data_IF_229972153818
#
_entry.id   IF_229972153818
#
_cell.length_a   1.000
_cell.length_b   1.000
_cell.length_c   1.000
_cell.angle_alpha   90.00
_cell.angle_beta   90.00
_cell.angle_gamma   90.00
#
_symmetry.space_group_name_H-M   'P 1'
#
loop_
_entity.id
_entity.type
_entity.pdbx_description
1 polymer ?
#
# COMPACT_ATOMS: atom_id res chain seq x y z
N UNK A 1 -62.04 -16.54 19.12
CA UNK A 1 -60.68 -16.77 17.91
C UNK A 1 -59.93 -15.52 18.59
N UNK A 2 -58.78 -15.56 19.57
CA UNK A 2 -57.37 -14.39 19.90
C UNK A 2 -56.73 -15.01 18.39
N UNK A 3 -56.66 -13.92 18.15
CA UNK A 3 -55.37 -12.79 17.00
C UNK A 3 -54.44 -13.33 17.73
N UNK A 4 -53.45 -13.62 16.87
CA UNK A 4 -52.14 -13.34 17.33
C UNK A 4 -51.46 -12.13 17.50
N UNK A 5 -51.25 -11.56 18.51
CA UNK A 5 -50.24 -9.98 18.05
C UNK A 5 -49.26 -9.72 17.33
N UNK A 6 -48.51 -9.19 16.32
CA UNK A 6 -47.32 -8.96 15.66
C UNK A 6 -46.40 -8.86 16.52
N UNK A 7 -45.49 -9.65 16.70
CA UNK A 7 -44.14 -9.10 17.74
C UNK A 7 -43.92 -8.02 16.48
N UNK A 8 -43.11 -7.25 17.76
CA UNK A 8 -43.01 -5.60 17.01
C UNK A 8 -41.16 -6.08 16.84
N UNK A 9 -40.85 -6.52 15.98
CA UNK A 9 -39.76 -7.10 15.49
C UNK A 9 -38.88 -5.26 16.21
N UNK A 10 -37.94 -5.71 17.34
CA UNK A 10 -37.21 -4.97 17.65
C UNK A 10 -36.30 -3.88 16.62
N UNK A 11 -36.08 -3.10 16.44
CA UNK A 11 -35.01 -2.29 15.18
C UNK A 11 -33.96 -1.94 15.92
N UNK A 12 -32.69 -1.75 15.08
CA UNK A 12 -31.51 -0.46 15.69
C UNK A 12 -31.97 0.90 16.20
N UNK A 13 -31.16 1.16 17.17
CA UNK A 13 -31.54 2.73 17.06
C UNK A 13 -30.77 3.47 15.88
N UNK A 14 -31.56 4.62 15.55
CA UNK A 14 -31.25 5.50 14.35
C UNK A 14 -29.26 5.65 14.25
N UNK A 15 -28.95 5.43 13.42
CA UNK A 15 -27.40 5.50 13.24
C UNK A 15 -26.69 4.48 13.90
N UNK A 16 -27.23 3.37 14.53
CA UNK A 16 -25.92 2.47 15.26
C UNK A 16 -25.22 1.87 14.24
N UNK A 17 -25.97 1.27 12.96
CA UNK A 17 -25.13 0.82 11.51
C UNK A 17 -24.74 1.40 11.46
N UNK A 18 -24.51 2.99 10.95
CA UNK A 18 -23.58 3.68 10.57
C UNK A 18 -22.57 4.15 11.61
N UNK A 19 -22.71 4.23 12.81
CA UNK A 19 -21.66 4.21 13.89
C UNK A 19 -20.47 3.45 13.70
N UNK A 20 -21.34 1.92 13.45
CA UNK A 20 -20.74 0.31 14.06
C UNK A 20 -19.70 0.61 12.66
N UNK A 21 -19.98 0.75 11.56
CA UNK A 21 -19.34 0.71 10.29
C UNK A 21 -18.27 2.38 10.14
N UNK A 22 -18.55 3.26 10.83
CA UNK A 22 -17.49 4.04 10.62
C UNK A 22 -16.34 3.82 11.70
N UNK A 23 -16.78 3.11 12.78
CA UNK A 23 -15.81 2.78 13.51
C UNK A 23 -14.74 1.63 13.13
N UNK A 24 -15.56 1.08 12.32
CA UNK A 24 -14.70 0.06 11.56
C UNK A 24 -13.88 0.29 10.53
N UNK A 25 -14.13 1.63 9.82
CA UNK A 25 -13.25 2.19 8.97
C UNK A 25 -12.61 3.13 9.07
N UNK A 26 -12.22 3.79 10.37
CA UNK A 26 -11.54 4.38 10.95
C UNK A 26 -10.58 3.43 11.38
N UNK A 27 -10.67 2.19 11.63
CA UNK A 27 -9.42 1.11 11.94
C UNK A 27 -8.71 0.61 10.25
N UNK A 28 -9.91 0.59 9.41
CA UNK A 28 -9.08 0.29 8.44
C UNK A 28 -7.86 1.12 7.80
N UNK A 29 -8.48 2.39 8.03
CA UNK A 29 -7.77 3.47 7.15
C UNK A 29 -6.41 3.88 8.44
N UNK A 30 -6.61 3.60 9.45
CA UNK A 30 -5.26 3.68 10.47
C UNK A 30 -4.13 3.79 9.34
N UNK A 31 -3.27 4.51 9.10
CA UNK A 31 -2.00 4.19 8.93
C UNK A 31 -2.14 5.03 7.66
N UNK A 32 -2.95 5.29 6.69
CA UNK A 32 -2.58 6.10 5.54
C UNK A 32 -2.61 7.45 5.72
N UNK A 33 -1.56 7.57 4.84
CA UNK A 33 -0.60 8.89 4.68
C UNK A 33 -1.73 10.24 4.68
N UNK A 34 -1.80 11.51 5.50
CA UNK A 34 -2.56 12.56 5.06
C UNK A 34 -3.69 12.80 6.31
N UNK A 35 -4.48 13.55 5.64
CA UNK A 35 -5.91 13.73 6.58
C UNK A 35 -6.83 13.02 6.05
N UNK A 36 -7.52 11.98 6.61
CA UNK A 36 -8.43 11.07 6.02
C UNK A 36 -10.12 11.56 6.67
N UNK A 37 -10.82 12.10 5.72
CA UNK A 37 -12.25 12.45 5.79
C UNK A 37 -13.35 11.09 5.29
N UNK A 38 -14.26 10.39 6.50
CA UNK A 38 -15.13 9.33 6.04
C UNK A 38 -16.20 9.75 6.02
N UNK A 39 -17.13 9.76 5.01
CA UNK A 39 -18.03 9.94 4.64
C UNK A 39 -19.15 8.24 4.29
N UNK A 40 -19.95 8.62 5.35
CA UNK A 40 -21.41 7.58 5.08
C UNK A 40 -22.08 7.75 4.25
N UNK A 41 -22.92 7.25 2.95
CA UNK A 41 -24.39 7.22 2.69
C UNK A 41 -25.30 6.97 3.86
N UNK A 42 -26.16 7.28 4.42
CA UNK A 42 -27.07 7.12 5.57
C UNK A 42 -27.98 5.57 5.09
N UNK A 43 -28.04 5.09 5.55
CA UNK A 43 -29.14 3.75 4.92
C UNK A 43 -30.44 4.06 5.09
N UNK A 44 -31.21 3.52 4.39
CA UNK A 44 -32.53 3.46 3.58
C UNK A 44 -33.21 3.98 5.18
N UNK A 45 -33.67 4.77 5.34
CA UNK A 45 -35.25 5.20 6.22
C UNK A 45 -35.71 3.84 6.15
N UNK A 46 -36.06 3.93 5.35
CA UNK A 46 -37.46 2.28 5.32
C UNK A 46 -36.69 0.93 5.23
N UNK A 47 -35.49 0.85 5.42
CA UNK A 47 -34.57 -0.27 5.79
C UNK A 47 -35.36 -0.63 7.15
N UNK A 48 -35.79 -1.75 7.46
CA UNK A 48 -36.13 -2.38 8.35
C UNK A 48 -35.42 -4.18 8.96
N UNK A 49 -34.48 -3.26 9.18
CA UNK A 49 -33.00 -3.92 9.64
C UNK A 49 -33.52 -4.36 11.06
N UNK A 50 -33.52 -5.88 11.23
CA UNK A 50 -33.95 -6.62 12.56
C UNK A 50 -32.84 -6.48 13.39
N UNK A 51 -33.36 -6.22 14.68
CA UNK A 51 -32.17 -5.73 15.48
C UNK A 51 -31.37 -7.29 16.19
N UNK A 52 -29.82 -6.85 15.92
CA UNK A 52 -28.70 -7.57 15.96
C UNK A 52 -28.14 -7.73 17.15
N UNK A 53 -27.52 -9.04 17.90
CA UNK A 53 -26.68 -9.16 18.74
C UNK A 53 -25.24 -8.45 18.66
N UNK A 54 -24.82 -8.57 17.79
CA UNK A 54 -23.36 -8.69 17.01
C UNK A 54 -23.32 -7.66 15.48
N UNK A 55 -23.37 -6.78 15.51
CA UNK A 55 -23.29 -5.87 13.82
C UNK A 55 -21.46 -6.44 13.76
N UNK A 56 -21.38 -6.98 12.79
CA UNK A 56 -20.08 -7.31 11.67
C UNK A 56 -19.70 -6.95 10.43
N UNK A 57 -19.44 -5.46 10.71
CA UNK A 57 -18.60 -4.52 9.21
C UNK A 57 -17.90 -5.47 8.54
N UNK A 58 -17.46 -5.65 7.44
CA UNK A 58 -17.08 -5.92 6.57
C UNK A 58 -16.43 -5.42 4.88
N UNK A 59 -15.29 -6.02 5.01
CA UNK A 59 -14.73 -4.99 2.89
C UNK A 59 -15.26 -6.20 2.13
N UNK A 60 -16.15 -6.31 1.24
CA UNK A 60 -15.76 -7.37 -0.19
C UNK A 60 -14.43 -7.44 -0.52
N UNK A 61 -14.30 -9.03 -1.25
CA UNK A 61 -12.78 -9.21 -1.29
C UNK A 61 -12.57 -8.29 -2.36
N UNK A 62 -11.05 -7.52 -2.59
CA UNK A 62 -10.46 -6.87 -3.32
C UNK A 62 -10.64 -5.49 -3.07
N UNK A 63 -12.01 -5.26 -2.00
CA UNK A 63 -12.12 -3.63 -1.74
C UNK A 63 -11.03 -3.02 -1.08
N UNK A 64 -10.41 -1.53 -1.85
CA UNK A 64 -9.77 -0.67 -1.16
C UNK A 64 -10.29 0.07 -0.32
N UNK A 65 -9.93 0.29 0.94
CA UNK A 65 -10.89 1.19 2.25
C UNK A 65 -10.72 2.37 1.54
N UNK A 66 -10.58 2.95 0.64
CA UNK A 66 -10.52 4.21 0.19
C UNK A 66 -11.06 4.39 -0.86
N UNK A 67 -11.45 5.93 -1.33
CA UNK A 67 -12.40 6.85 -2.78
C UNK A 67 -13.81 6.01 -2.13
N UNK A 68 -14.52 5.91 -3.74
CA UNK A 68 -15.66 5.06 -3.49
C UNK A 68 -16.07 3.42 -3.46
N UNK A 69 -16.73 3.15 -1.67
CA UNK A 69 -16.71 1.40 -2.09
C UNK A 69 -17.87 0.76 -1.33
N UNK A 70 -18.40 0.08 -1.15
CA UNK A 70 -19.58 -0.58 -0.35
C UNK A 70 -18.93 -0.86 0.60
N UNK A 71 -19.63 -1.16 1.61
CA UNK A 71 -19.23 -1.81 3.03
C UNK A 71 -20.44 -3.16 3.78
N UNK A 72 -20.02 -3.76 3.73
CA UNK A 72 -21.22 -4.85 4.07
C UNK A 72 -21.55 -4.93 5.77
N UNK A 73 -22.37 -4.85 6.10
CA UNK A 73 -22.59 -5.23 7.58
C UNK A 73 -23.48 -6.38 7.87
N UNK A 74 -23.05 -7.54 8.38
CA UNK A 74 -23.78 -8.88 8.49
C UNK A 74 -24.30 -8.95 9.59
N UNK A 75 -25.68 -9.57 10.33
CA UNK A 75 -25.99 -9.88 11.38
C UNK A 75 -26.02 -11.92 11.55
N UNK A 76 -25.61 -12.07 12.37
CA UNK A 76 -25.61 -13.62 12.16
C UNK A 76 -27.03 -14.50 13.16
N UNK A 77 -27.23 -13.10 14.18
CA UNK A 77 -28.01 -13.55 15.38
C UNK A 77 -28.68 -12.62 15.84
N UNK A 78 -29.98 -12.57 16.04
CA UNK A 78 -31.15 -13.40 16.41
C UNK A 78 -31.74 -13.76 15.54
N UNK A 79 -31.41 -12.94 14.09
CA UNK A 79 -32.27 -13.07 12.54
C UNK A 79 -30.53 -12.63 11.84
N UNK A 80 -30.33 -13.66 10.87
CA UNK A 80 -29.33 -13.49 9.78
C UNK A 80 -29.99 -12.50 8.44
N UNK A 81 -28.90 -11.59 8.31
CA UNK A 81 -28.93 -10.83 7.44
C UNK A 81 -27.69 -10.13 7.49
N UNK A 82 -27.61 -9.28 5.78
CA UNK A 82 -26.80 -8.44 5.39
C UNK A 82 -27.16 -7.03 4.80
N UNK A 83 -26.87 -5.90 4.98
CA UNK A 83 -26.63 -4.86 4.87
C UNK A 83 -25.12 -4.47 3.80
N UNK A 84 -25.81 -3.26 2.83
CA UNK A 84 -24.75 -2.75 2.33
C UNK A 84 -24.70 -0.96 2.41
N UNK A 85 -23.69 -0.67 2.69
CA UNK A 85 -23.81 1.06 3.05
C UNK A 85 -22.95 1.77 1.68
N UNK A 86 -22.96 2.65 1.33
CA UNK A 86 -22.26 3.40 0.52
C UNK A 86 -21.04 4.03 1.22
N UNK A 87 -19.45 4.26 1.21
CA UNK A 87 -18.44 5.20 1.91
C UNK A 87 -17.99 5.55 0.90
N UNK A 88 -17.59 6.74 1.01
CA UNK A 88 -16.26 7.59 0.83
C UNK A 88 -15.71 7.89 1.77
N UNK A 89 -14.34 7.89 1.14
CA UNK A 89 -13.06 8.19 2.07
C UNK A 89 -12.31 8.93 1.36
N UNK A 90 -12.29 9.88 1.75
CA UNK A 90 -11.07 10.82 0.74
C UNK A 90 -9.87 10.91 1.60
N UNK A 91 -8.37 11.00 0.86
CA UNK A 91 -7.42 11.35 1.89
C UNK A 91 -6.34 12.61 0.92
N UNK A 92 -6.70 13.55 1.60
CA UNK A 92 -5.63 14.38 1.11
C UNK A 92 -4.55 14.49 1.72
N UNK A 93 -3.63 14.14 1.40
CA UNK A 93 -2.01 14.01 1.31
C UNK A 93 -0.94 14.77 0.59
N UNK A 94 0.56 15.20 0.87
CA UNK A 94 1.33 15.79 -0.32
C UNK A 94 1.64 14.22 -0.77
N UNK A 95 1.55 14.41 -2.18
CA UNK A 95 2.39 13.67 -3.06
C UNK A 95 3.72 14.16 -3.83
N UNK A 96 4.19 12.88 -4.48
CA UNK A 96 5.78 13.71 -5.66
C UNK A 96 4.84 14.41 -6.73
N UNK A 97 5.91 14.88 -7.30
CA UNK A 97 5.20 15.54 -8.47
C UNK A 97 6.66 15.93 -9.63
N UNK A 98 7.02 15.92 -10.53
CA UNK A 98 7.92 16.14 -11.02
C UNK A 98 8.21 17.88 -11.42
N UNK A 99 9.20 18.32 -10.34
CA UNK A 99 9.53 19.79 -10.30
C UNK A 99 9.47 20.18 -12.09
N UNK A 100 10.55 19.76 -12.41
CA UNK A 100 11.14 19.95 -13.78
C UNK A 100 11.10 18.98 -15.14
N UNK A 101 10.71 19.28 -15.88
CA UNK A 101 10.89 18.03 -16.89
C UNK A 101 11.78 16.60 -17.29
N UNK A 102 11.58 15.61 -16.99
CA UNK A 102 12.66 14.73 -16.68
C UNK A 102 12.97 13.36 -17.98
N UNK A 103 13.88 13.14 -18.29
CA UNK A 103 14.11 12.46 -19.61
C UNK A 103 13.84 10.72 -19.38
N UNK A 104 13.58 10.01 -19.80
CA UNK A 104 14.23 8.60 -19.84
C UNK A 104 15.47 8.09 -19.71
N UNK A 105 15.19 7.39 -18.63
CA UNK A 105 16.47 6.72 -18.25
C UNK A 105 17.47 7.67 -16.90
N UNK A 106 16.68 8.58 -17.01
CA UNK A 106 17.47 9.73 -16.11
C UNK A 106 17.20 9.16 -14.65
N UNK A 107 18.24 9.30 -13.77
CA UNK A 107 18.76 9.24 -12.53
C UNK A 107 17.76 10.22 -11.91
N UNK A 108 17.18 10.13 -10.81
CA UNK A 108 16.13 11.69 -10.20
C UNK A 108 17.18 11.81 -8.95
N UNK A 109 16.75 12.73 -8.72
CA UNK A 109 17.72 13.70 -7.53
C UNK A 109 16.71 14.80 -7.43
N UNK A 110 17.20 14.99 -5.74
CA UNK A 110 16.32 16.13 -4.82
C UNK A 110 15.58 17.13 -5.45
N UNK A 111 16.49 17.83 -6.42
CA UNK A 111 16.02 19.02 -7.81
C UNK A 111 14.96 18.70 -8.40
N UNK A 112 14.52 17.48 -8.99
CA UNK A 112 14.18 16.92 -10.02
C UNK A 112 12.60 16.47 -9.26
N UNK A 113 12.28 16.59 -7.89
CA UNK A 113 11.18 16.42 -7.16
C UNK A 113 10.48 17.48 -6.29
N UNK A 114 9.23 17.51 -6.14
CA UNK A 114 8.74 18.86 -6.11
C UNK A 114 6.98 18.07 -5.29
N UNK A 115 6.57 18.48 -4.27
CA UNK A 115 5.67 18.02 -3.55
C UNK A 115 4.27 18.63 -3.90
N UNK A 116 3.20 18.44 -4.04
CA UNK A 116 1.88 18.86 -4.04
C UNK A 116 0.85 18.21 -2.89
N UNK A 117 0.03 19.05 -2.43
CA UNK A 117 -1.35 18.43 -1.74
C UNK A 117 -2.38 17.97 -2.49
N UNK A 118 -3.11 16.86 -2.34
CA UNK A 118 -4.39 16.83 -3.33
C UNK A 118 -4.72 15.27 -2.72
N UNK A 119 -5.63 15.26 -3.20
CA UNK A 119 -7.14 14.10 -2.87
C UNK A 119 -6.59 12.74 -3.32
N UNK A 120 -5.72 12.24 -2.96
CA UNK A 120 -5.02 10.80 -3.18
C UNK A 120 -5.89 9.60 -4.22
N UNK A 121 -7.16 9.76 -3.44
CA UNK A 121 -8.36 8.71 -4.48
C UNK A 121 -8.65 9.41 -5.44
N UNK A 122 -8.81 10.42 -5.66
CA UNK A 122 -8.62 11.26 -7.11
C UNK A 122 -7.96 10.80 -8.46
N UNK A 123 -6.59 10.71 -7.88
CA UNK A 123 -5.10 10.43 -8.31
C UNK A 123 -4.97 9.44 -8.62
N UNK A 124 -4.36 8.72 -9.94
CA UNK A 124 -3.53 7.66 -10.29
C UNK A 124 -3.06 7.03 -9.32
N UNK A 125 -2.92 5.71 -9.47
CA UNK A 125 -2.41 4.67 -8.27
C UNK A 125 -0.91 4.68 -8.24
N UNK A 126 -0.31 4.19 -7.51
CA UNK A 126 0.66 3.73 -7.39
C UNK A 126 1.65 5.12 -6.68
N UNK A 127 1.00 6.51 -7.14
CA UNK A 127 1.69 7.29 -6.68
C UNK A 127 2.71 7.49 -5.28
N UNK A 128 3.58 8.02 -5.45
CA UNK A 128 5.11 8.26 -4.52
C UNK A 128 4.46 9.48 -3.71
N UNK A 129 4.94 9.46 -2.18
CA UNK A 129 4.46 10.04 -1.28
C UNK A 129 5.82 10.50 -0.39
N UNK A 130 6.73 9.80 -0.89
CA UNK A 130 7.79 10.25 0.10
C UNK A 130 9.44 9.87 -1.19
N UNK A 131 9.84 11.64 -0.58
CA UNK A 131 11.00 11.59 -1.65
C UNK A 131 12.29 10.47 -1.62
N UNK A 132 12.52 9.57 -0.64
CA UNK A 132 12.95 8.23 -0.08
C UNK A 132 12.57 6.90 -1.49
N UNK A 133 11.65 7.12 -2.07
CA UNK A 133 11.07 6.23 -2.68
C UNK A 133 11.16 6.42 -4.62
N UNK A 134 11.82 7.81 -4.71
CA UNK A 134 11.94 8.15 -6.16
C UNK A 134 13.45 8.42 -6.03
N UNK A 135 14.31 9.05 -5.01
CA UNK A 135 15.63 9.20 -5.32
C UNK A 135 16.39 8.45 -5.43
N UNK A 136 17.63 8.66 -6.28
CA UNK A 136 18.42 7.45 -7.12
C UNK A 136 17.74 6.80 -7.82
N UNK A 137 16.50 6.59 -8.26
CA UNK A 137 15.75 6.10 -8.83
C UNK A 137 15.78 6.45 -10.72
N UNK A 138 15.54 5.84 -11.26
CA UNK A 138 15.32 6.09 -13.10
C UNK A 138 14.12 6.15 -13.37
N UNK A 139 14.42 6.65 -14.32
CA UNK A 139 13.04 7.26 -15.06
C UNK A 139 13.17 6.19 -16.13
N UNK A 140 11.97 5.53 -16.17
CA UNK A 140 11.05 4.60 -17.35
C UNK A 140 10.50 5.17 -18.57
N UNK A 141 10.24 6.42 -18.09
CA UNK A 141 9.56 7.09 -19.57
C UNK A 141 9.90 8.47 -19.60
N UNK A 142 9.71 9.55 -20.08
CA UNK A 142 9.90 10.50 -19.80
C UNK A 142 8.40 11.23 -19.24
N UNK A 143 8.75 12.34 -18.41
CA UNK A 143 7.48 12.75 -17.36
C UNK A 143 7.64 14.40 -17.23
N UNK A 144 6.44 14.99 -17.44
CA UNK A 144 6.39 16.32 -18.20
C UNK A 144 6.62 17.28 -16.49
N UNK A 145 6.51 18.17 -16.61
CA UNK A 145 6.85 19.04 -15.41
C UNK A 145 5.31 19.00 -14.83
N UNK A 146 5.14 19.38 -13.20
CA UNK A 146 3.85 19.21 -13.02
C UNK A 146 3.29 17.76 -12.79
N UNK A 147 3.45 16.90 -13.30
CA UNK A 147 3.15 15.56 -13.17
C UNK A 147 3.63 14.81 -12.30
N UNK A 148 2.22 14.17 -11.91
CA UNK A 148 2.46 13.26 -10.13
C UNK A 148 3.40 12.42 -10.39
N UNK A 149 4.22 11.94 -9.88
CA UNK A 149 5.65 10.95 -9.79
C UNK A 149 4.77 9.59 -9.24
N UNK A 150 4.59 8.30 -10.04
CA UNK A 150 4.47 7.84 -10.38
C UNK A 150 5.61 6.45 -9.56
N UNK A 151 5.53 4.70 -8.88
CA UNK A 151 6.71 3.93 -9.20
C UNK A 151 6.35 3.05 -10.57
N UNK A 152 5.75 2.89 -11.26
CA UNK A 152 5.61 2.05 -12.43
C UNK A 152 5.76 3.22 -13.84
N UNK A 153 6.38 4.71 -13.25
CA UNK A 153 7.37 5.22 -14.21
C UNK A 153 8.56 5.10 -13.84
N UNK A 154 9.00 4.62 -12.87
CA UNK A 154 10.24 4.48 -12.02
C UNK A 154 10.93 2.89 -12.08
N UNK A 155 12.28 3.10 -12.22
CA UNK A 155 13.29 1.51 -12.01
C UNK A 155 14.19 1.91 -10.87
N UNK A 156 13.71 0.81 -10.29
CA UNK A 156 14.88 0.74 -9.02
C UNK A 156 16.45 0.51 -9.62
N UNK A 157 17.55 1.66 -9.34
CA UNK A 157 19.67 0.98 -10.52
C UNK A 157 19.43 -0.29 -9.31
N UNK A 158 20.16 -0.91 -10.44
CA UNK A 158 20.81 -2.03 -10.05
C UNK A 158 22.28 -2.04 -9.03
N UNK A 159 21.63 -2.15 -7.79
CA UNK A 159 23.05 -2.02 -6.50
C UNK A 159 24.21 -2.93 -6.70
N UNK A 160 23.98 -3.50 -7.51
CA UNK A 160 24.73 -4.47 -7.79
C UNK A 160 24.78 -4.80 -9.88
N UNK A 161 26.15 -4.45 -10.28
CA UNK A 161 25.97 -4.61 -11.69
C UNK A 161 26.66 -6.46 -12.17
N UNK A 162 26.05 -7.06 -13.51
CA UNK A 162 26.74 -7.68 -13.53
C UNK A 162 27.91 -7.55 -14.02
N UNK A 163 29.09 -7.93 -13.71
CA UNK A 163 30.58 -7.90 -13.96
C UNK A 163 31.47 -6.89 -12.82
N UNK A 164 30.44 -6.35 -11.77
CA UNK A 164 31.06 -5.53 -11.07
C UNK A 164 31.86 -6.38 -10.04
N UNK A 165 32.61 -6.17 -9.07
CA UNK A 165 33.68 -6.69 -8.29
C UNK A 165 32.55 -5.83 -7.01
N UNK A 166 31.70 -6.90 -6.08
CA UNK A 166 31.50 -6.83 -5.11
C UNK A 166 31.92 -7.59 -3.68
N UNK A 167 31.48 -6.72 -2.66
CA UNK A 167 31.71 -7.51 -1.40
C UNK A 167 30.72 -8.42 -0.78
N UNK A 168 31.14 -9.43 -0.35
CA UNK A 168 30.17 -10.47 -0.30
C UNK A 168 30.59 -10.52 1.51
N UNK A 169 29.06 -10.30 2.24
CA UNK A 169 29.15 -10.35 3.47
C UNK A 169 28.51 -11.53 3.89
N UNK A 170 29.02 -12.60 5.05
CA UNK A 170 28.04 -13.57 5.44
C UNK A 170 28.08 -13.13 7.15
N UNK A 171 27.13 -13.31 7.43
CA UNK A 171 26.99 -13.24 9.10
C UNK A 171 25.99 -14.43 9.60
N UNK A 172 26.49 -14.92 10.47
CA UNK A 172 26.02 -16.15 11.36
C UNK A 172 26.30 -16.05 12.62
N UNK A 173 25.43 -16.78 13.59
CA UNK A 173 25.60 -16.77 14.98
C UNK A 173 26.91 -16.69 15.16
N UNK A 174 27.88 -15.83 15.93
CA UNK A 174 29.25 -15.07 16.19
C UNK A 174 29.87 -15.40 15.04
N UNK A 175 30.10 -14.99 13.99
CA UNK A 175 30.75 -14.63 13.34
C UNK A 175 30.65 -13.91 11.61
N UNK A 176 31.52 -13.03 11.46
CA UNK A 176 30.88 -12.18 10.41
C UNK A 176 32.26 -12.74 9.40
N UNK A 177 31.89 -12.91 7.73
CA UNK A 177 32.82 -12.70 6.39
C UNK A 177 32.55 -12.12 5.99
N UNK A 178 33.78 -11.52 5.18
CA UNK A 178 33.80 -10.55 4.33
C UNK A 178 34.95 -11.45 3.07
N UNK A 179 34.48 -11.12 1.78
CA UNK A 179 35.08 -11.58 0.61
C UNK A 179 34.82 -10.91 -0.64
N UNK A 180 36.09 -10.87 -1.42
CA UNK A 180 35.48 -10.36 -2.79
C UNK A 180 34.91 -11.02 -4.09
N UNK A 181 34.34 -10.60 -4.85
CA UNK A 181 34.04 -11.72 -5.92
C UNK A 181 33.21 -10.69 -6.81
N UNK A 182 33.09 -11.21 -8.51
CA UNK A 182 32.20 -10.84 -9.43
C UNK A 182 30.98 -11.31 -9.63
N UNK A 183 30.41 -10.17 -9.55
CA UNK A 183 28.92 -10.56 -9.59
C UNK A 183 28.39 -11.38 -11.55
N UNK A 184 27.60 -11.84 -10.93
CA UNK A 184 27.21 -12.63 -12.73
C UNK A 184 25.94 -12.36 -12.89
N UNK A 185 25.59 -11.36 -12.56
CA UNK A 185 23.81 -10.55 -12.88
C UNK A 185 23.78 -9.28 -12.19
N UNK A 186 22.61 -8.76 -12.62
CA UNK A 186 22.46 -7.11 -12.43
C UNK A 186 21.03 -7.28 -10.94
N UNK A 187 21.44 -6.46 -10.38
CA UNK A 187 20.42 -7.19 -9.12
C UNK A 187 20.32 -6.06 -8.58
N UNK A 188 18.74 -4.91 -8.03
CA UNK A 188 18.62 -4.36 -7.60
C UNK A 188 19.09 -4.65 -6.30
N UNK A 189 18.72 -3.56 -4.98
CA UNK A 189 18.37 -3.63 -3.64
C UNK A 189 17.52 -5.16 -3.44
N UNK A 190 17.74 -6.32 -2.38
CA UNK A 190 16.63 -7.21 -2.44
C UNK A 190 16.68 -8.25 -3.11
N UNK A 191 17.42 -8.00 -4.37
CA UNK A 191 17.02 -9.29 -5.35
C UNK A 191 18.38 -9.93 -5.20
N UNK A 192 18.55 -11.46 -5.29
CA UNK A 192 19.48 -12.25 -5.91
C UNK A 192 20.79 -11.76 -6.54
N UNK A 193 21.93 -12.52 -5.94
CA UNK A 193 23.13 -11.83 -6.82
C UNK A 193 23.72 -13.52 -6.82
N UNK A 194 24.55 -13.87 -7.72
CA UNK A 194 25.53 -14.88 -8.29
C UNK A 194 26.46 -13.76 -8.13
N UNK A 195 27.53 -14.17 -7.36
CA UNK A 195 28.85 -14.01 -7.28
C UNK A 195 30.11 -14.69 -7.60
N UNK A 196 30.73 -15.11 -8.71
CA UNK A 196 32.02 -15.57 -8.65
C UNK A 196 33.13 -15.07 -7.77
N UNK A 197 33.25 -16.13 -6.24
CA UNK A 197 34.84 -15.51 -5.66
C UNK A 197 35.58 -16.05 -6.40
N UNK A 198 36.98 -15.73 -5.97
CA UNK A 198 38.58 -15.44 -5.81
C UNK A 198 38.68 -17.12 -6.83
N UNK A 199 38.27 -18.02 -5.43
CA UNK A 199 38.84 -19.38 -5.49
C UNK A 199 37.43 -20.05 -6.84
N UNK A 200 36.90 -19.25 -7.57
CA UNK A 200 35.77 -19.43 -8.38
C UNK A 200 34.63 -20.47 -7.98
N UNK A 201 34.48 -20.52 -6.91
CA UNK A 201 33.08 -20.78 -6.45
C UNK A 201 32.08 -19.71 -6.64
N UNK A 202 30.78 -20.39 -6.73
CA UNK A 202 29.78 -19.09 -7.20
C UNK A 202 28.82 -19.56 -5.97
N UNK A 203 28.68 -18.46 -5.24
CA UNK A 203 27.59 -18.19 -4.06
C UNK A 203 26.61 -17.37 -4.58
N UNK A 204 25.34 -17.28 -4.01
CA UNK A 204 23.94 -16.94 -4.20
C UNK A 204 23.75 -15.79 -2.66
N UNK A 205 23.57 -14.86 -2.62
CA UNK A 205 22.99 -13.60 -1.88
C UNK A 205 21.99 -13.00 -2.38
N UNK A 206 22.46 -11.92 -1.59
CA UNK A 206 21.12 -10.66 -1.17
C UNK A 206 21.65 -9.44 -1.75
N UNK A 207 21.40 -8.66 -2.54
CA UNK A 207 22.29 -6.75 -3.36
C UNK A 207 21.63 -6.20 -1.83
N UNK A 208 22.54 -5.64 -1.68
CA UNK A 208 22.74 -4.02 -0.55
C UNK A 208 22.27 -3.08 -1.04
N UNK A 209 21.80 -2.30 -0.48
CA UNK A 209 21.21 -0.88 -1.45
C UNK A 209 22.48 0.08 -1.47
N UNK A 210 23.59 -0.38 -0.58
CA UNK A 210 25.23 -0.09 -0.80
C UNK A 210 25.82 -0.81 -1.96
N UNK A 211 25.67 -2.31 -2.48
CA UNK A 211 26.59 -2.63 -3.59
C UNK A 211 27.10 -3.83 -2.92
N UNK A 212 27.01 -4.20 -1.47
CA UNK A 212 27.29 -5.39 -0.94
C UNK A 212 26.49 -6.63 -1.62
N UNK A 213 26.95 -7.95 -0.91
CA UNK A 213 26.01 -8.69 -1.52
C UNK A 213 26.00 -9.44 0.03
N UNK A 214 24.72 -9.75 0.66
CA UNK A 214 24.63 -10.49 1.99
C UNK A 214 24.04 -11.83 1.56
N UNK A 215 25.07 -12.88 2.50
CA UNK A 215 24.41 -14.31 2.74
C UNK A 215 24.01 -14.38 3.96
N UNK A 216 22.56 -15.51 3.61
CA UNK A 216 21.77 -15.75 4.47
C UNK A 216 21.95 -16.95 4.93
N UNK A 217 22.69 -17.77 6.24
CA UNK A 217 23.20 -18.91 6.44
C UNK A 217 21.86 -19.73 7.56
#
# INVERSE_FOLDING_TARGET
MLLPSPAAIAQHAEGAVEARVRQFLQRQVAGLPGEVSIELAPLDPNSQLPACAALEPFLPAGTRAWGRFSVGVRCDSPVTWTAYLQARVAVVADYLIAARPLRAGQVLGPADLGQRRGDLTALPDNLLTDPTQASGHHTRIAVAAGSPLRGDMLRVPHAVRQGQTVSVLGVGAGFRVASEGRAMNNAAPGEKVRVRLADGQVVTGTAQAGGAVALEF
#
